data_IF_730725735418
#
_entry.id   IF_730725735418
#
_cell.length_a   1.000
_cell.length_b   1.000
_cell.length_c   1.000
_cell.angle_alpha   90.00
_cell.angle_beta   90.00
_cell.angle_gamma   90.00
#
_symmetry.space_group_name_H-M   'P 1'
#
loop_
_entity.id
_entity.type
_entity.pdbx_description
1 polymer ?
#
# COMPACT_ATOMS: atom_id res chain seq x y z
N UNK A 1 2.14 0.86 11.85
CA UNK A 1 1.92 1.79 10.93
C UNK A 1 2.89 1.65 10.10
N UNK A 2 2.50 1.56 8.53
CA UNK A 2 3.49 1.07 7.45
C UNK A 2 3.24 2.24 6.49
N UNK A 3 4.23 2.93 5.61
CA UNK A 3 4.47 3.84 4.89
C UNK A 3 4.40 3.40 3.34
N UNK A 4 2.93 3.45 3.23
CA UNK A 4 2.34 3.22 1.38
C UNK A 4 2.90 4.39 0.60
N UNK A 5 3.38 3.60 -0.52
CA UNK A 5 3.85 4.40 -1.57
C UNK A 5 2.41 4.71 -2.64
N UNK A 6 1.67 5.95 -2.63
CA UNK A 6 0.79 6.51 -4.02
C UNK A 6 1.22 5.84 -4.62
N UNK A 7 0.00 5.41 -6.23
CA UNK A 7 -0.06 5.51 -7.40
C UNK A 7 -0.14 7.43 -7.74
N UNK A 8 0.26 7.59 -8.82
CA UNK A 8 0.88 8.81 -9.34
C UNK A 8 2.18 9.25 -9.47
N UNK A 9 2.53 10.16 -10.44
CA UNK A 9 3.84 11.29 -10.44
C UNK A 9 3.28 12.92 -10.23
N UNK A 10 3.61 13.32 -8.97
CA UNK A 10 3.93 14.69 -9.07
C UNK A 10 4.86 15.55 -9.89
N UNK A 11 4.47 16.56 -10.26
CA UNK A 11 4.82 17.63 -11.21
C UNK A 11 6.23 17.26 -10.90
N UNK A 12 6.83 17.50 -9.66
CA UNK A 12 8.03 18.01 -9.03
C UNK A 12 8.70 16.26 -8.42
N UNK A 13 8.37 15.70 -9.06
CA UNK A 13 9.73 14.20 -8.93
C UNK A 13 9.84 14.13 -7.48
N UNK A 14 8.65 14.26 -6.56
CA UNK A 14 8.85 13.91 -5.21
C UNK A 14 8.31 13.01 -4.81
N UNK A 15 8.64 11.92 -4.39
CA UNK A 15 8.04 10.20 -4.36
C UNK A 15 6.70 10.10 -3.21
N UNK A 16 5.83 10.01 -3.59
CA UNK A 16 4.12 10.13 -2.68
C UNK A 16 4.39 8.97 -1.37
N UNK A 17 5.40 9.00 -0.72
CA UNK A 17 5.33 7.94 0.87
C UNK A 17 4.13 8.97 1.39
N UNK A 18 3.50 8.02 1.78
CA UNK A 18 2.60 8.54 3.30
C UNK A 18 1.99 7.52 4.23
N UNK A 19 2.53 7.44 5.56
CA UNK A 19 2.06 6.76 6.54
C UNK A 19 0.55 6.54 6.85
N UNK A 20 0.06 5.29 6.89
CA UNK A 20 -1.06 4.74 6.80
C UNK A 20 -1.24 3.75 7.95
N UNK A 21 -1.96 3.55 8.75
CA UNK A 21 -3.10 2.61 9.66
C UNK A 21 -3.40 1.44 8.63
N UNK A 22 -2.42 0.14 8.46
CA UNK A 22 -3.04 -1.12 7.35
C UNK A 22 -3.69 -1.76 8.69
N UNK A 23 -4.68 -2.28 8.10
CA UNK A 23 -5.43 -3.54 8.93
C UNK A 23 -5.23 -4.73 8.48
N UNK A 24 -4.77 -6.26 8.58
CA UNK A 24 -4.86 -7.16 7.72
C UNK A 24 -6.28 -7.40 8.68
N UNK A 25 -7.27 -8.36 8.07
CA UNK A 25 -8.31 -9.68 8.50
C UNK A 25 -8.23 -10.89 7.79
N UNK A 26 -8.48 -11.68 8.22
CA UNK A 26 -8.62 -12.82 6.87
C UNK A 26 -9.49 -12.53 5.56
N UNK A 27 -10.10 -11.49 5.84
CA UNK A 27 -11.40 -11.45 4.62
C UNK A 27 -10.83 -10.34 3.66
N UNK A 28 -9.63 -9.04 4.62
CA UNK A 28 -8.87 -8.05 3.68
C UNK A 28 -8.04 -7.44 3.82
N UNK A 29 -7.59 -6.50 3.04
CA UNK A 29 -6.10 -5.70 3.36
C UNK A 29 -6.28 -4.39 3.47
N UNK A 30 -7.07 -3.68 4.74
CA UNK A 30 -7.19 -2.12 4.23
C UNK A 30 -6.45 -1.12 4.75
N UNK A 31 -6.41 0.14 4.17
CA UNK A 31 -5.65 0.82 5.62
C UNK A 31 -6.35 2.34 5.72
N UNK A 32 -5.94 3.45 6.70
CA UNK A 32 -6.75 4.23 6.84
C UNK A 32 -5.70 5.62 7.62
N UNK A 33 -5.98 7.14 6.93
CA UNK A 33 -4.94 7.52 7.87
C UNK A 33 -4.41 7.74 8.48
N UNK A 34 -5.63 7.11 9.91
CA UNK A 34 -4.80 7.18 10.94
C UNK A 34 -5.86 5.73 11.87
N UNK A 35 -5.42 4.94 12.78
CA UNK A 35 -6.04 4.56 13.78
C UNK A 35 -7.23 4.75 14.61
N UNK A 36 -8.55 3.90 14.21
CA UNK A 36 -9.80 4.46 14.19
C UNK A 36 -10.68 5.30 13.23
N UNK A 37 -9.65 5.40 12.19
CA UNK A 37 -10.62 6.51 11.05
C UNK A 37 -11.07 5.38 10.24
N UNK A 38 -12.22 6.10 9.05
CA UNK A 38 -12.97 4.85 8.06
C UNK A 38 -11.59 4.55 7.16
N UNK A 39 -11.31 3.05 6.24
CA UNK A 39 -10.71 2.99 5.57
C UNK A 39 -10.85 3.85 4.52
N UNK A 40 -9.35 4.25 3.72
CA UNK A 40 -9.43 4.81 2.16
C UNK A 40 -9.57 3.74 1.31
N UNK A 41 -8.89 2.62 1.50
CA UNK A 41 -9.62 1.84 0.55
C UNK A 41 -9.52 -0.03 1.57
N UNK A 42 -10.24 -0.94 0.87
CA UNK A 42 -10.43 -2.09 1.33
C UNK A 42 -10.01 -3.07 0.37
N UNK A 43 -9.06 -4.14 0.60
CA UNK A 43 -8.75 -4.91 -0.40
C UNK A 43 -8.89 -6.17 -0.30
N UNK A 44 -10.29 -7.07 -1.02
CA UNK A 44 -10.80 -8.26 -0.18
C UNK A 44 -9.29 -9.32 -0.84
N UNK A 45 -9.02 -10.37 0.16
CA UNK A 45 -7.60 -10.88 0.08
C UNK A 45 -7.96 -12.10 -1.57
N UNK A 46 -9.19 -12.66 -1.62
CA UNK A 46 -9.52 -13.09 -3.18
C UNK A 46 -8.93 -12.19 -4.11
N UNK A 47 -8.61 -10.87 -4.30
CA UNK A 47 -8.49 -9.49 -5.00
C UNK A 47 -6.54 -9.97 -5.02
N UNK A 48 -6.15 -10.58 -4.26
CA UNK A 48 -4.58 -10.33 -3.68
C UNK A 48 -3.92 -11.81 -4.78
N UNK A 49 -3.66 -11.03 -5.55
CA UNK A 49 -2.66 -12.31 -6.42
C UNK A 49 -1.21 -12.62 -6.22
N UNK A 50 -0.64 -11.70 -5.59
CA UNK A 50 0.82 -11.99 -5.23
C UNK A 50 1.22 -11.08 -3.88
N UNK A 51 2.21 -11.61 -3.41
CA UNK A 51 2.90 -10.46 -2.36
C UNK A 51 4.67 -10.63 -2.50
N UNK A 52 5.20 -9.70 -2.27
CA UNK A 52 6.88 -10.00 -3.53
C UNK A 52 7.51 -9.57 -2.53
N UNK A 53 8.61 -9.38 -1.74
CA UNK A 53 10.01 -8.82 -1.20
C UNK A 53 10.12 -8.03 -2.22
N UNK A 54 10.88 -6.42 -2.13
CA UNK A 54 10.92 -5.77 -2.94
C UNK A 54 12.76 -5.72 -2.81
N UNK A 55 13.08 -5.45 -3.51
CA UNK A 55 15.30 -5.10 -3.47
C UNK A 55 15.10 -3.75 -2.94
N UNK A 56 15.99 -3.99 -1.99
CA UNK A 56 16.26 -2.21 -0.83
C UNK A 56 16.72 -1.34 -1.68
N UNK A 57 17.75 -1.78 -2.58
CA UNK A 57 18.57 -1.17 -3.40
C UNK A 57 17.78 -0.20 -4.23
N UNK A 58 16.70 -0.54 -4.75
CA UNK A 58 15.88 0.29 -5.60
C UNK A 58 14.95 1.40 -5.33
N UNK A 59 15.01 1.54 -3.73
CA UNK A 59 14.12 2.26 -2.51
C UNK A 59 15.07 3.06 -1.66
N UNK A 60 16.18 2.60 -1.42
CA UNK A 60 16.78 2.99 -0.15
C UNK A 60 16.54 2.84 0.78
N UNK A 61 15.32 1.68 1.02
CA UNK A 61 14.72 1.44 1.96
C UNK A 61 14.97 -0.08 2.92
N UNK A 62 14.52 -0.34 3.60
CA UNK A 62 14.49 -1.99 3.99
C UNK A 62 12.84 -2.55 4.23
N UNK A 63 13.09 -4.04 4.67
CA UNK A 63 11.66 -4.52 4.49
C UNK A 63 10.35 -4.34 3.60
N UNK A 64 10.37 -3.77 2.29
CA UNK A 64 9.48 -3.20 1.64
C UNK A 64 8.69 -4.36 0.93
N UNK A 65 7.66 -4.68 0.37
CA UNK A 65 7.00 -5.80 -0.42
C UNK A 65 5.98 -4.48 -1.10
N UNK A 66 5.49 -5.52 -2.04
CA UNK A 66 4.62 -5.46 -2.92
C UNK A 66 3.26 -6.02 -2.86
N UNK A 67 2.41 -5.50 -3.36
CA UNK A 67 1.03 -6.35 -3.45
C UNK A 67 0.63 -6.13 -4.92
N UNK A 68 0.37 -7.37 -5.36
CA UNK A 68 -0.19 -7.64 -6.73
C UNK A 68 -1.83 -7.94 -6.75
N UNK A 69 -2.49 -6.61 -7.23
CA UNK A 69 -4.01 -7.01 -7.38
C UNK A 69 -4.55 -6.96 -8.25
N UNK A 70 -5.70 -7.47 -8.65
CA UNK A 70 -6.67 -8.18 -10.22
C UNK A 70 -7.43 -6.80 -10.54
N UNK A 71 -7.70 -5.61 -9.36
CA UNK A 71 -8.14 -4.41 -10.03
C UNK A 71 -6.82 -3.71 -10.02
N UNK A 72 -6.98 -2.91 -10.61
CA UNK A 72 -5.98 -1.36 -10.09
C UNK A 72 -6.92 -0.21 -9.19
N UNK A 73 -5.63 0.32 -8.51
CA UNK A 73 -6.25 1.39 -7.43
C UNK A 73 -6.67 2.44 -8.43
N UNK A 74 -7.32 2.73 -8.29
CA UNK A 74 -7.34 4.42 -8.33
C UNK A 74 -9.21 4.82 -8.71
N UNK A 75 -9.73 5.72 -7.91
CA UNK A 75 -9.76 7.03 -8.21
C UNK A 75 -9.35 7.70 -7.22
#
# INVERSE_FOLDING_TARGET
MMTKRAQGRKRFGRRNFKQRYFRLTTQSLSYAKAKGKRPICDIPLADILAVERLNERSFKMQNIFQVSTTMPFDK
#
